data_IF_569476801438
#
_entry.id   IF_569476801438
#
_cell.length_a   1.000
_cell.length_b   1.000
_cell.length_c   1.000
_cell.angle_alpha   90.00
_cell.angle_beta   90.00
_cell.angle_gamma   90.00
#
_symmetry.space_group_name_H-M   'P 1'
#
loop_
_entity.id
_entity.type
_entity.pdbx_description
1 polymer ?
#
# COMPACT_ATOMS: atom_id res chain seq x y z
N UNK A 1 -24.91 44.37 19.44
CA UNK A 1 -25.12 43.85 18.26
C UNK A 1 -23.98 44.18 17.22
N UNK A 2 -23.35 43.18 17.10
CA UNK A 2 -23.83 41.68 16.37
C UNK A 2 -21.79 41.41 16.01
N UNK A 3 -21.61 40.21 16.74
CA UNK A 3 -20.26 39.44 16.11
C UNK A 3 -20.10 39.24 14.85
N UNK A 4 -18.88 39.22 14.50
CA UNK A 4 -18.97 38.69 12.55
C UNK A 4 -17.38 38.60 12.34
N UNK A 5 -16.90 37.61 13.53
CA UNK A 5 -15.48 37.33 12.67
C UNK A 5 -15.90 35.92 11.48
N UNK A 6 -15.44 36.27 10.82
CA UNK A 6 -15.21 35.22 9.60
C UNK A 6 -14.41 34.27 9.64
N UNK A 7 -14.47 32.95 10.58
CA UNK A 7 -13.56 32.06 10.65
C UNK A 7 -13.29 31.68 9.02
N UNK A 8 -12.32 31.55 9.11
CA UNK A 8 -11.82 30.72 7.96
C UNK A 8 -11.55 29.46 7.83
N UNK A 9 -12.56 28.71 7.50
CA UNK A 9 -13.17 27.53 7.47
C UNK A 9 -12.07 26.44 6.60
N UNK A 10 -11.71 26.21 6.35
CA UNK A 10 -10.26 25.55 5.80
C UNK A 10 -11.25 23.96 6.16
N UNK A 11 -11.72 23.61 5.20
CA UNK A 11 -12.62 22.37 5.17
C UNK A 11 -11.03 21.65 4.93
N UNK A 12 -11.21 20.57 5.89
CA UNK A 12 -10.37 19.63 6.09
C UNK A 12 -10.82 18.52 4.92
N UNK A 13 -10.47 18.65 4.03
CA UNK A 13 -10.62 17.24 2.65
C UNK A 13 -9.92 16.65 2.99
N UNK A 14 -10.73 15.63 3.76
CA UNK A 14 -9.84 14.40 4.04
C UNK A 14 -9.83 13.35 2.82
N UNK A 15 -8.79 13.06 2.36
CA UNK A 15 -8.54 12.67 0.88
C UNK A 15 -9.26 11.63 0.57
N UNK A 16 -10.50 11.64 -0.32
CA UNK A 16 -10.91 10.56 -1.05
C UNK A 16 -10.50 9.54 -0.88
N UNK A 17 -11.63 7.93 -0.66
CA UNK A 17 -11.20 7.14 -0.62
C UNK A 17 -10.85 6.65 -1.91
N UNK A 18 -9.38 5.91 -2.30
CA UNK A 18 -8.55 5.29 -3.56
C UNK A 18 -9.69 4.63 -4.27
N UNK A 19 -10.02 5.00 -5.66
CA UNK A 19 -11.17 4.17 -6.73
C UNK A 19 -11.13 2.57 -6.51
N UNK A 20 -9.51 2.41 -6.86
CA UNK A 20 -9.13 0.99 -7.29
C UNK A 20 -8.68 0.19 -6.41
N UNK A 21 -7.52 0.65 -5.28
CA UNK A 21 -7.00 0.40 -4.18
C UNK A 21 -7.40 -0.02 -3.15
N UNK A 22 -7.90 -0.92 -2.55
CA UNK A 22 -8.24 -1.41 -1.73
C UNK A 22 -7.47 -1.22 -0.28
N UNK A 23 -8.19 -1.04 0.77
CA UNK A 23 -7.28 -1.31 2.18
C UNK A 23 -6.51 -0.06 2.45
N UNK A 24 -5.71 1.04 1.87
CA UNK A 24 -4.75 1.74 1.29
C UNK A 24 -4.87 2.52 2.78
N UNK A 25 -3.77 2.82 3.73
CA UNK A 25 -3.36 3.36 5.01
C UNK A 25 -2.19 3.46 4.80
N UNK A 26 -2.16 4.53 5.58
CA UNK A 26 -1.02 5.15 6.73
C UNK A 26 -0.09 4.26 8.34
N UNK A 27 0.92 3.67 7.98
CA UNK A 27 0.97 2.09 8.84
C UNK A 27 1.60 3.56 10.18
N UNK A 28 1.92 4.35 9.81
CA UNK A 28 2.72 4.83 11.11
C UNK A 28 1.60 5.98 11.81
N UNK A 29 0.43 6.45 10.81
CA UNK A 29 -1.02 6.55 11.49
C UNK A 29 -1.63 5.83 12.20
N UNK A 30 -1.60 4.74 11.09
CA UNK A 30 -2.38 3.71 12.08
C UNK A 30 -1.89 3.28 13.79
N UNK A 31 -0.63 2.83 13.89
CA UNK A 31 0.07 2.46 14.54
C UNK A 31 -0.15 3.69 16.04
N UNK A 32 0.43 4.65 15.73
CA UNK A 32 0.25 6.03 16.27
C UNK A 32 -1.50 5.81 16.97
N UNK A 33 -2.05 6.37 15.90
CA UNK A 33 -3.78 6.60 16.51
C UNK A 33 -4.03 5.33 17.75
N UNK A 34 -3.53 3.96 17.33
CA UNK A 34 -3.82 2.37 18.30
C UNK A 34 -3.26 3.00 19.40
N UNK A 35 -1.73 3.43 19.63
CA UNK A 35 -1.72 3.70 20.94
C UNK A 35 -1.63 4.42 21.06
N UNK A 36 -2.16 6.16 21.20
CA UNK A 36 -2.24 7.19 21.55
C UNK A 36 -0.94 7.99 21.52
N UNK A 37 0.40 7.27 21.15
CA UNK A 37 1.83 7.91 21.31
C UNK A 37 1.98 8.01 19.51
N UNK A 38 3.33 8.94 18.95
CA UNK A 38 3.80 9.34 18.20
C UNK A 38 4.85 8.77 18.23
N UNK A 39 5.18 6.92 17.63
CA UNK A 39 6.11 6.52 18.23
C UNK A 39 6.86 5.98 16.72
N UNK A 40 5.79 6.51 15.49
CA UNK A 40 6.66 6.29 14.00
C UNK A 40 6.01 7.13 13.05
N UNK A 41 6.81 7.31 12.07
CA UNK A 41 6.89 8.97 11.56
C UNK A 41 5.79 8.25 10.51
N UNK A 42 4.93 9.45 10.13
CA UNK A 42 3.85 9.18 9.69
C UNK A 42 4.33 9.64 7.82
N UNK A 43 3.67 9.49 7.19
CA UNK A 43 4.18 9.12 5.50
C UNK A 43 4.86 8.47 5.26
N UNK A 44 5.69 7.80 5.95
CA UNK A 44 6.53 7.36 5.45
C UNK A 44 6.15 5.48 4.73
N UNK A 45 5.32 4.77 5.42
CA UNK A 45 4.86 3.27 5.16
C UNK A 45 3.63 3.25 4.86
N UNK A 46 2.82 2.65 3.67
CA UNK A 46 1.92 3.21 3.35
C UNK A 46 1.78 0.93 3.62
N UNK A 47 0.34 0.71 3.30
CA UNK A 47 -0.12 -1.18 2.99
C UNK A 47 -1.50 -0.71 2.30
N UNK A 48 -1.70 -1.39 1.25
CA UNK A 48 -2.72 -1.78 0.69
C UNK A 48 -2.90 -3.26 -0.21
N UNK A 49 -4.00 -3.20 -0.70
CA UNK A 49 -4.06 -4.54 -1.80
C UNK A 49 -2.94 -4.22 -2.82
N UNK A 50 -3.42 -5.04 -3.76
CA UNK A 50 -2.68 -5.18 -4.36
C UNK A 50 -3.23 -3.60 -5.89
N UNK A 51 -2.58 -3.10 -6.12
CA UNK A 51 -2.67 -2.05 -6.81
C UNK A 51 -2.47 -1.84 -8.47
N UNK A 52 -2.30 -3.00 -9.15
CA UNK A 52 -2.52 -3.38 -10.31
C UNK A 52 -3.39 -2.89 -11.54
N UNK A 53 -4.63 -2.93 -10.51
CA UNK A 53 -6.20 -2.21 -11.08
C UNK A 53 -6.58 -1.11 -10.66
N UNK A 54 -5.23 -0.13 -10.60
CA UNK A 54 -5.38 1.29 -10.38
C UNK A 54 -5.73 2.38 -11.31
N UNK A 55 -6.82 2.89 -11.04
CA UNK A 55 -6.75 4.18 -12.31
C UNK A 55 -5.96 5.21 -12.22
N UNK A 56 -6.01 5.55 -13.93
CA UNK A 56 -5.02 6.84 -13.69
C UNK A 56 -4.68 8.15 -12.84
N UNK A 57 -5.88 8.54 -12.28
CA UNK A 57 -6.57 9.02 -11.05
C UNK A 57 -5.43 8.68 -9.55
N UNK A 58 -5.75 7.54 -9.11
CA UNK A 58 -5.04 6.18 -7.91
C UNK A 58 -3.68 6.60 -8.49
N UNK A 59 -3.01 6.03 -9.60
CA UNK A 59 -1.98 6.17 -9.69
C UNK A 59 -1.25 7.80 -9.77
N UNK A 60 -1.47 8.65 -10.07
CA UNK A 60 -1.47 10.04 -10.03
C UNK A 60 -1.57 10.63 -8.56
N UNK A 61 -2.38 10.01 -7.91
CA UNK A 61 -2.54 10.12 -6.33
C UNK A 61 -1.41 9.44 -5.55
N UNK A 62 -1.14 8.58 -5.62
CA UNK A 62 0.01 7.50 -5.14
C UNK A 62 1.70 8.29 -5.34
N UNK A 63 1.77 8.07 -6.18
CA UNK A 63 2.93 9.86 -6.82
C UNK A 63 2.62 10.90 -6.02
N UNK A 64 2.36 11.47 -6.48
CA UNK A 64 1.88 13.15 -6.33
C UNK A 64 1.76 13.47 -5.20
N UNK A 65 0.39 13.17 -4.64
CA UNK A 65 -0.15 13.31 -3.33
C UNK A 65 0.62 12.43 -1.99
N UNK A 66 0.97 11.68 -2.11
CA UNK A 66 1.10 10.79 -0.98
C UNK A 66 2.74 10.09 -1.58
N UNK A 67 3.45 10.56 -2.49
CA UNK A 67 4.69 10.77 -2.75
C UNK A 67 5.81 9.45 -2.76
N UNK A 68 4.84 8.70 -3.33
CA UNK A 68 5.11 7.05 -2.86
C UNK A 68 6.19 6.59 -4.34
N UNK A 69 7.15 6.35 -3.83
CA UNK A 69 8.49 6.50 -5.53
C UNK A 69 8.47 4.52 -5.55
N UNK A 70 8.41 3.55 -4.49
CA UNK A 70 8.45 2.40 -4.30
C UNK A 70 7.24 1.05 -3.75
N UNK A 71 7.15 0.70 -4.96
CA UNK A 71 6.33 -0.40 -4.14
C UNK A 71 7.05 -1.64 -4.10
N UNK A 72 6.68 -2.11 -2.76
CA UNK A 72 7.34 -3.62 -2.57
C UNK A 72 5.44 -4.33 -2.73
N UNK A 73 6.11 -5.62 -3.73
CA UNK A 73 5.20 -6.18 -4.06
C UNK A 73 5.72 -7.67 -3.37
N UNK A 74 4.73 -8.11 -2.44
CA UNK A 74 5.11 -9.47 -1.71
C UNK A 74 4.44 -10.88 -1.92
N UNK A 75 4.05 -10.95 -3.23
CA UNK A 75 3.11 -11.61 -3.95
C UNK A 75 4.12 -12.48 -4.09
N UNK A 76 3.42 -13.63 -4.08
CA UNK A 76 4.72 -15.36 -4.91
C UNK A 76 4.69 -14.90 -6.57
N UNK A 77 5.56 -15.43 -6.93
CA UNK A 77 5.55 -15.67 -8.79
C UNK A 77 4.26 -16.31 -9.46
N UNK A 78 3.35 -17.12 -8.49
CA UNK A 78 2.71 -17.52 -8.82
C UNK A 78 1.24 -16.71 -9.10
N UNK A 79 1.19 -16.01 -8.38
CA UNK A 79 0.17 -15.01 -8.14
C UNK A 79 0.57 -14.25 -8.97
N UNK A 80 1.26 -13.46 -9.31
CA UNK A 80 1.75 -12.44 -10.09
C UNK A 80 1.66 -13.24 -11.43
N UNK A 81 1.92 -14.25 -11.69
CA UNK A 81 1.43 -15.16 -12.87
C UNK A 81 0.15 -15.40 -13.63
N UNK A 82 -0.74 -15.25 -12.25
CA UNK A 82 -1.72 -15.33 -12.36
C UNK A 82 -2.60 -14.07 -12.71
N UNK A 83 -1.98 -12.86 -11.92
CA UNK A 83 -2.43 -11.80 -12.35
C UNK A 83 -2.47 -10.92 -13.98
N UNK A 84 -1.43 -12.11 -14.48
CA UNK A 84 -1.03 -10.99 -15.70
C UNK A 84 -1.61 -11.81 -16.94
N UNK A 85 -2.18 -12.97 -16.65
CA UNK A 85 -3.23 -13.74 -17.29
C UNK A 85 -4.71 -13.51 -17.27
N UNK A 86 -4.94 -13.17 -16.06
CA UNK A 86 -6.23 -12.43 -15.97
C UNK A 86 -6.39 -11.02 -16.27
N UNK A 87 -5.15 -9.76 -16.56
CA UNK A 87 -5.10 -9.00 -17.15
C UNK A 87 -5.26 -9.23 -18.62
N UNK A 88 -4.46 -10.18 -19.38
CA UNK A 88 -4.94 -10.39 -20.57
C UNK A 88 -6.40 -11.07 -21.11
N UNK A 89 -6.95 -10.95 -20.10
CA UNK A 89 -8.05 -12.07 -20.28
C UNK A 89 -9.41 -10.45 -20.39
N UNK A 90 -9.11 -9.80 -19.23
CA UNK A 90 -10.00 -8.58 -18.83
C UNK A 90 -9.38 -7.58 -20.30
N UNK A 91 -8.36 -7.14 -21.04
CA UNK A 91 -7.96 -6.75 -21.90
C UNK A 91 -8.76 -6.99 -23.45
N UNK A 92 -9.47 -8.09 -23.68
CA UNK A 92 -10.23 -8.45 -24.33
C UNK A 92 -11.80 -8.44 -24.05
N UNK A 93 -12.07 -7.29 -23.32
CA UNK A 93 -13.68 -7.04 -22.85
C UNK A 93 -13.55 -5.20 -23.03
N UNK A 94 -14.13 -5.06 -23.76
CA UNK A 94 -14.16 -3.82 -23.92
C UNK A 94 -14.85 -2.75 -23.16
N UNK A 95 -15.59 -3.30 -22.41
CA UNK A 95 -16.35 -2.96 -20.93
C UNK A 95 -15.46 -2.25 -19.56
N UNK A 96 -14.59 -3.22 -19.37
CA UNK A 96 -13.61 -3.24 -18.17
C UNK A 96 -12.55 -1.95 -18.90
N UNK A 97 -11.98 -1.84 -20.45
CA UNK A 97 -11.20 -0.75 -20.75
C UNK A 97 -11.72 0.93 -20.75
N UNK A 98 -13.56 0.90 -20.96
CA UNK A 98 -14.36 1.90 -20.88
C UNK A 98 -14.30 2.05 -19.63
N UNK A 99 -14.24 1.20 -18.17
CA UNK A 99 -14.70 1.35 -17.14
C UNK A 99 -12.70 1.70 -16.61
N UNK A 100 -11.94 1.45 -17.12
CA UNK A 100 -10.62 1.99 -16.30
C UNK A 100 -9.44 1.74 -17.30
N UNK A 101 -9.39 2.92 -17.78
CA UNK A 101 -8.27 3.29 -19.16
C UNK A 101 -7.19 2.95 -18.42
N UNK A 102 -6.25 2.65 -17.50
CA UNK A 102 -5.20 2.26 -16.55
C UNK A 102 -4.52 1.04 -17.11
N UNK A 103 -6.03 0.08 -17.53
CA UNK A 103 -5.91 -1.23 -18.21
C UNK A 103 -5.10 -1.67 -19.28
N UNK A 104 -5.39 -0.65 -20.23
CA UNK A 104 -5.01 -0.25 -21.54
C UNK A 104 -3.32 -0.33 -21.43
N UNK A 105 -2.62 0.31 -20.42
CA UNK A 105 -1.40 0.71 -20.16
C UNK A 105 -0.51 -0.40 -19.61
N UNK A 106 0.25 -0.34 -18.74
CA UNK A 106 1.31 -1.00 -18.07
C UNK A 106 0.83 -1.15 -16.65
N UNK A 107 1.20 -2.47 -16.18
CA UNK A 107 0.67 -3.33 -15.13
C UNK A 107 1.11 -2.56 -13.87
N UNK A 108 2.67 -1.91 -14.04
CA UNK A 108 3.72 -1.23 -12.91
C UNK A 108 3.07 0.08 -13.58
N UNK A 109 3.05 1.00 -12.83
CA UNK A 109 2.73 2.43 -12.42
C UNK A 109 4.20 2.90 -13.21
N UNK A 110 3.95 3.40 -13.74
CA UNK A 110 5.23 4.49 -14.51
C UNK A 110 5.87 5.01 -13.85
N UNK A 111 7.15 5.17 -13.74
CA UNK A 111 8.21 5.89 -12.62
C UNK A 111 7.88 5.77 -11.48
N UNK A 112 7.42 4.24 -10.94
CA UNK A 112 8.15 4.05 -9.88
C UNK A 112 8.61 2.39 -9.93
N UNK A 113 9.28 2.20 -8.66
CA UNK A 113 10.36 0.92 -8.25
C UNK A 113 9.16 -0.12 -8.03
N UNK A 114 9.53 -0.97 -8.82
CA UNK A 114 9.05 -1.93 -8.34
C UNK A 114 10.14 -3.04 -7.75
N UNK A 115 10.19 -3.54 -5.91
CA UNK A 115 10.76 -4.36 -5.57
C UNK A 115 9.74 -5.66 -5.17
N UNK A 116 9.68 -6.96 -5.80
CA UNK A 116 9.16 -7.80 -5.86
C UNK A 116 9.83 -9.15 -5.12
N UNK A 117 9.37 -9.28 -3.51
CA UNK A 117 10.19 -10.02 -2.69
C UNK A 117 9.23 -11.02 -2.01
N UNK A 118 9.86 -12.03 -2.43
CA UNK A 118 9.42 -13.52 -1.41
C UNK A 118 9.40 -14.03 -0.05
N UNK A 119 8.80 -13.45 0.78
CA UNK A 119 8.78 -13.65 2.30
C UNK A 119 8.20 -14.43 2.82
N UNK A 120 7.84 -15.75 1.75
CA UNK A 120 7.55 -17.19 2.10
C UNK A 120 9.05 -17.94 1.35
N UNK A 121 9.63 -17.45 1.09
CA UNK A 121 10.60 -17.92 0.35
C UNK A 121 12.23 -18.97 1.53
N UNK A 122 12.64 -19.86 1.48
CA UNK A 122 13.42 -20.64 2.17
C UNK A 122 14.05 -19.76 3.24
N UNK A 123 14.90 -18.85 2.09
CA UNK A 123 16.29 -18.07 2.72
C UNK A 123 15.59 -17.10 3.88
N UNK A 124 14.35 -16.44 3.72
CA UNK A 124 13.43 -15.19 5.07
C UNK A 124 13.24 -16.15 6.01
N UNK A 125 12.63 -17.43 5.80
CA UNK A 125 12.66 -18.43 6.63
C UNK A 125 13.66 -18.44 7.96
N UNK A 126 15.21 -18.78 7.12
CA UNK A 126 16.31 -18.79 7.56
C UNK A 126 16.36 -17.72 8.58
N UNK A 127 16.84 -16.70 7.75
CA UNK A 127 16.90 -15.61 8.33
C UNK A 127 16.08 -15.07 9.23
N UNK A 128 14.92 -14.98 9.19
CA UNK A 128 13.92 -15.24 10.11
C UNK A 128 14.48 -16.18 11.94
N UNK A 129 14.83 -17.40 11.05
CA UNK A 129 15.03 -18.23 12.29
C UNK A 129 16.51 -17.70 13.15
N UNK A 130 17.36 -17.26 12.22
CA UNK A 130 18.34 -16.82 12.52
C UNK A 130 18.32 -15.08 14.05
N UNK A 131 17.58 -14.63 13.46
CA UNK A 131 17.14 -13.29 14.31
C UNK A 131 16.42 -13.40 15.52
N UNK A 132 15.81 -15.19 15.73
CA UNK A 132 14.86 -15.74 17.03
C UNK A 132 16.36 -16.49 17.76
N UNK A 133 17.68 -16.58 17.72
CA UNK A 133 18.65 -17.33 18.81
C UNK A 133 19.21 -17.48 19.73
N UNK A 134 19.68 -18.16 20.27
CA UNK A 134 19.87 -17.86 21.83
C UNK A 134 19.29 -17.36 22.83
N UNK A 135 18.66 -16.06 22.92
CA UNK A 135 18.15 -15.14 23.73
C UNK A 135 16.56 -15.43 24.13
N UNK A 136 15.86 -15.58 23.37
CA UNK A 136 14.72 -16.51 23.19
C UNK A 136 14.48 -17.53 24.12
N UNK A 137 15.36 -18.94 24.16
CA UNK A 137 15.06 -19.35 24.88
C UNK A 137 16.05 -18.74 26.78
N UNK A 138 17.04 -18.33 26.98
CA UNK A 138 17.15 -17.81 28.07
C UNK A 138 16.24 -17.13 28.90
N UNK A 139 14.94 -16.58 28.24
CA UNK A 139 13.94 -15.33 29.12
C UNK A 139 12.66 -16.53 29.36
N UNK A 140 12.64 -17.44 28.91
CA UNK A 140 11.44 -18.44 29.78
C UNK A 140 11.76 -19.01 31.08
N UNK A 141 12.30 -18.61 31.82
CA UNK A 141 12.29 -18.90 33.49
C UNK A 141 10.95 -18.34 34.50
N UNK A 142 10.21 -19.21 34.79
CA UNK A 142 9.12 -19.02 35.77
C UNK A 142 9.87 -18.75 36.89
N UNK A 143 10.02 -17.77 37.77
CA UNK A 143 10.26 -17.90 39.56
C UNK A 143 8.50 -17.82 40.07
#
# INVERSE_FOLDING_TARGET
MEKGGKGDMAMEVSPSPFQNILNFRDVGKTINDFLGEKLLAEGKLFRSARPDDATLSDRKRLKEEYGITTIMDLRTLTEHANQAKKREGDLKIPALLQSNDALAGPMKIDGMNYLEININGKGFERSLLWQLSYWSFLNQHPG
#
